data_IF_368715813635
#
_entry.id   IF_368715813635
#
_cell.length_a   1.000
_cell.length_b   1.000
_cell.length_c   1.000
_cell.angle_alpha   90.00
_cell.angle_beta   90.00
_cell.angle_gamma   90.00
#
_symmetry.space_group_name_H-M   'P 1'
#
loop_
_entity.id
_entity.type
_entity.pdbx_description
1 polymer ?
#
# COMPACT_ATOMS: atom_id res chain seq x y z
N UNK A 1 -2.98 20.82 -0.32
CA UNK A 1 -2.34 19.90 -1.09
C UNK A 1 -3.12 19.77 -2.55
N UNK A 2 -2.78 20.34 -3.59
CA UNK A 2 -3.37 20.04 -4.56
C UNK A 2 -2.74 20.34 -5.89
N UNK A 3 -2.64 18.59 -6.38
CA UNK A 3 -1.96 17.94 -7.42
C UNK A 3 -3.02 17.71 -8.63
N UNK A 4 -2.47 18.58 -9.65
CA UNK A 4 -3.31 18.21 -11.00
C UNK A 4 -1.87 17.13 -11.48
N UNK A 5 -2.73 16.34 -12.01
CA UNK A 5 -2.49 14.95 -12.24
C UNK A 5 -2.04 14.66 -13.99
N UNK A 6 -1.25 14.62 -14.50
CA UNK A 6 -0.65 14.35 -15.98
C UNK A 6 -2.12 13.56 -16.95
N UNK A 7 -2.53 12.32 -15.87
CA UNK A 7 -3.48 11.89 -17.07
C UNK A 7 -5.19 12.58 -17.54
N UNK A 8 -5.53 13.64 -17.08
CA UNK A 8 -6.02 14.52 -17.75
C UNK A 8 -5.71 16.07 -18.59
N UNK A 9 -4.40 15.94 -18.22
CA UNK A 9 -3.84 17.40 -19.26
C UNK A 9 -2.52 17.10 -19.73
N UNK A 10 -2.02 16.17 -19.63
CA UNK A 10 -0.81 16.14 -19.83
C UNK A 10 0.48 16.91 -18.89
N UNK A 11 0.40 17.27 -17.81
CA UNK A 11 1.28 18.05 -17.20
C UNK A 11 0.97 17.89 -15.94
N UNK A 12 2.03 17.36 -15.22
CA UNK A 12 2.15 16.78 -13.83
C UNK A 12 1.84 19.08 -13.41
N UNK A 13 1.46 18.61 -11.93
CA UNK A 13 1.65 20.24 -11.41
C UNK A 13 1.31 19.67 -9.86
N UNK A 14 2.53 20.73 -9.30
CA UNK A 14 2.67 20.08 -7.44
C UNK A 14 2.65 21.74 -7.07
N UNK A 15 1.86 21.98 -6.29
CA UNK A 15 2.33 23.10 -4.95
C UNK A 15 3.08 22.51 -3.59
N UNK A 16 4.23 22.68 -3.16
CA UNK A 16 4.56 21.92 -2.06
C UNK A 16 5.17 23.37 -1.16
N UNK A 17 4.16 23.36 0.16
CA UNK A 17 4.51 24.52 1.34
C UNK A 17 5.36 23.75 2.23
N UNK A 18 7.06 24.35 2.05
CA UNK A 18 7.89 23.81 3.37
C UNK A 18 7.76 24.78 4.51
N UNK A 19 8.23 24.54 5.45
CA UNK A 19 8.41 24.98 6.77
C UNK A 19 9.61 24.90 7.70
N UNK A 20 10.45 25.62 8.27
CA UNK A 20 11.44 24.51 8.45
C UNK A 20 11.95 26.13 9.54
N UNK A 21 12.10 25.00 11.03
CA UNK A 21 11.74 25.79 12.19
C UNK A 21 13.55 25.74 12.96
N UNK A 22 14.34 26.32 13.75
CA UNK A 22 15.55 26.67 13.67
C UNK A 22 15.75 25.99 15.28
N UNK A 23 15.85 24.45 15.07
CA UNK A 23 16.22 23.98 16.01
C UNK A 23 17.85 23.97 16.70
N UNK A 24 18.87 24.51 15.72
CA UNK A 24 19.85 24.32 16.15
C UNK A 24 20.27 25.29 17.48
N UNK A 25 20.93 24.81 18.85
CA UNK A 25 20.98 25.21 19.74
C UNK A 25 22.10 26.52 19.56
N UNK A 26 22.05 27.61 20.40
CA UNK A 26 22.68 28.84 20.53
C UNK A 26 23.67 28.52 20.89
N UNK A 27 25.11 27.50 20.10
CA UNK A 27 26.17 27.73 21.01
C UNK A 27 27.06 29.08 20.15
N UNK A 28 28.07 29.69 20.56
CA UNK A 28 28.48 30.84 19.40
C UNK A 28 28.88 29.88 18.51
N UNK A 29 28.93 30.67 17.63
CA UNK A 29 29.62 29.56 16.34
C UNK A 29 28.89 28.22 15.75
N UNK A 30 28.06 28.14 16.06
CA UNK A 30 27.53 27.16 15.38
C UNK A 30 26.61 27.25 14.45
N UNK A 31 26.92 27.16 12.91
CA UNK A 31 26.65 27.56 11.84
C UNK A 31 26.18 26.29 11.06
N UNK A 32 25.16 25.50 12.03
CA UNK A 32 24.54 24.15 11.34
C UNK A 32 23.74 24.26 10.85
N UNK A 33 23.03 25.52 10.54
CA UNK A 33 21.18 25.60 9.87
C UNK A 33 20.81 27.05 9.75
N UNK A 34 20.11 27.19 9.20
CA UNK A 34 19.18 28.52 9.82
C UNK A 34 19.18 28.95 11.21
N UNK A 35 19.26 30.12 11.55
CA UNK A 35 19.47 30.57 12.55
C UNK A 35 17.58 31.20 12.87
N UNK A 36 16.91 31.35 12.01
CA UNK A 36 15.75 31.50 11.76
C UNK A 36 14.64 30.89 11.23
N UNK A 37 13.20 30.89 11.60
CA UNK A 37 12.12 30.18 10.88
C UNK A 37 12.10 30.49 9.43
N UNK A 38 12.20 29.66 8.19
CA UNK A 38 12.26 29.88 6.50
C UNK A 38 10.65 28.76 6.31
N UNK A 39 10.35 30.00 5.25
CA UNK A 39 9.26 29.50 4.66
C UNK A 39 9.46 29.48 2.81
N UNK A 40 9.21 28.12 2.48
CA UNK A 40 9.77 27.94 0.99
C UNK A 40 8.23 26.85 0.40
N UNK A 41 7.32 28.04 -0.46
CA UNK A 41 6.69 27.54 -1.37
C UNK A 41 7.30 27.36 -2.74
N UNK A 42 7.21 25.89 -2.97
CA UNK A 42 8.01 25.42 -4.49
C UNK A 42 6.42 25.59 -5.68
N UNK A 43 6.45 25.64 -6.15
CA UNK A 43 5.62 24.88 -7.64
C UNK A 43 6.86 24.20 -8.86
N UNK A 44 6.72 22.82 -8.55
CA UNK A 44 7.28 22.14 -9.49
C UNK A 44 5.90 21.06 -10.54
N UNK A 45 6.72 21.69 -11.86
CA UNK A 45 6.08 20.95 -13.28
C UNK A 45 6.83 20.13 -14.32
N UNK A 46 6.01 18.96 -14.36
CA UNK A 46 6.41 18.04 -15.15
C UNK A 46 5.93 17.69 -15.89
N UNK A 47 6.43 16.86 -17.42
CA UNK A 47 5.51 16.14 -18.40
C UNK A 47 6.76 15.46 -19.20
N UNK A 48 6.00 14.11 -19.27
CA UNK A 48 6.23 12.80 -19.98
C UNK A 48 5.82 13.10 -21.37
N UNK A 49 7.08 13.03 -22.21
CA UNK A 49 6.99 13.00 -23.58
C UNK A 49 7.43 11.45 -24.35
N UNK A 50 7.00 10.65 -24.47
CA UNK A 50 7.49 9.06 -24.17
C UNK A 50 8.24 8.66 -22.80
N UNK A 51 9.37 8.22 -23.27
CA UNK A 51 10.70 7.87 -22.78
C UNK A 51 11.57 9.47 -21.88
N UNK A 52 10.91 10.40 -22.69
CA UNK A 52 11.39 11.52 -21.91
C UNK A 52 10.86 12.54 -21.29
N UNK A 53 11.21 12.68 -20.31
CA UNK A 53 10.71 13.68 -18.55
C UNK A 53 11.13 14.68 -18.72
N UNK A 54 10.65 15.77 -19.06
CA UNK A 54 11.19 17.35 -18.46
C UNK A 54 10.62 17.69 -17.44
N UNK A 55 11.09 18.11 -16.47
CA UNK A 55 10.79 18.61 -15.18
C UNK A 55 11.52 20.19 -15.01
N UNK A 56 10.55 20.78 -14.46
CA UNK A 56 11.52 22.51 -13.29
C UNK A 56 10.55 22.65 -12.27
N UNK A 57 11.33 23.14 -11.05
CA UNK A 57 11.02 23.22 -9.92
C UNK A 57 11.05 24.91 -9.74
N UNK A 58 10.59 25.45 -9.13
CA UNK A 58 10.66 27.04 -8.71
C UNK A 58 10.12 26.99 -7.31
N UNK A 59 10.96 27.77 -6.40
CA UNK A 59 10.59 27.91 -5.33
C UNK A 59 10.82 29.32 -4.58
N UNK A 60 10.22 29.85 -3.43
CA UNK A 60 10.80 31.71 -3.47
C UNK A 60 11.52 31.45 -1.42
N UNK A 61 12.59 31.02 -1.46
CA UNK A 61 12.56 30.89 0.20
C UNK A 61 12.91 32.19 0.93
N UNK A 62 11.63 32.09 1.63
CA UNK A 62 11.36 33.23 2.52
C UNK A 62 12.18 33.17 3.64
N UNK A 63 13.02 34.07 3.98
CA UNK A 63 13.35 34.19 5.38
C UNK A 63 12.91 35.30 6.52
N UNK A 64 12.99 35.34 7.65
CA UNK A 64 12.51 36.67 8.73
C UNK A 64 13.75 37.46 8.70
N UNK A 65 14.55 37.19 8.53
CA UNK A 65 15.73 38.26 9.36
C UNK A 65 17.06 38.02 7.24
N UNK A 66 17.09 39.37 7.40
CA UNK A 66 18.78 39.29 6.33
C UNK A 66 19.74 39.42 7.31
N UNK A 67 20.54 38.47 7.31
CA UNK A 67 21.93 38.71 7.79
C UNK A 67 23.19 38.68 6.35
N UNK A 68 23.81 40.09 7.40
CA UNK A 68 25.55 40.30 6.15
C UNK A 68 26.64 39.41 6.80
N UNK A 69 26.90 38.70 5.98
CA UNK A 69 28.69 38.21 6.80
C UNK A 69 29.19 39.06 6.12
N UNK A 70 30.42 39.17 6.24
CA UNK A 70 31.16 40.21 5.91
C UNK A 70 31.27 40.43 4.08
N UNK A 71 31.06 38.93 3.47
CA UNK A 71 31.29 38.91 2.04
C UNK A 71 29.84 38.29 1.67
N UNK A 72 28.85 37.98 2.33
CA UNK A 72 27.58 37.54 1.98
C UNK A 72 26.63 38.03 2.72
N UNK A 73 25.54 38.56 1.92
CA UNK A 73 24.31 39.02 2.15
C UNK A 73 22.99 37.50 2.38
N UNK A 74 22.92 36.91 3.34
CA UNK A 74 21.90 35.36 2.83
C UNK A 74 20.70 36.41 3.56
N UNK A 75 19.78 36.53 2.12
CA UNK A 75 18.35 37.09 2.21
C UNK A 75 17.03 36.09 1.38
N UNK A 76 15.89 36.50 1.06
CA UNK A 76 15.15 35.98 0.94
C UNK A 76 15.46 35.36 -0.85
N UNK A 77 15.55 34.27 -1.08
CA UNK A 77 15.96 33.71 -2.39
C UNK A 77 14.94 32.79 -3.25
N UNK A 78 15.05 32.88 -4.75
CA UNK A 78 14.39 32.30 -5.58
C UNK A 78 15.35 30.88 -5.61
N UNK A 79 15.18 29.73 -6.04
CA UNK A 79 15.79 28.53 -5.74
C UNK A 79 14.76 28.05 -6.98
N UNK A 80 15.61 27.66 -8.31
CA UNK A 80 15.42 26.93 -9.60
C UNK A 80 16.16 25.60 -9.43
N UNK A 81 14.51 24.97 -10.24
CA UNK A 81 15.85 23.56 -11.17
C UNK A 81 15.09 23.33 -12.49
N UNK A 82 16.09 22.98 -13.35
CA UNK A 82 15.47 22.58 -14.50
C UNK A 82 15.71 20.81 -14.77
N UNK A 83 15.17 20.13 -15.60
CA UNK A 83 16.15 18.87 -15.68
C UNK A 83 15.33 18.05 -16.82
N UNK A 84 16.18 16.94 -17.51
CA UNK A 84 15.20 16.19 -18.50
C UNK A 84 15.57 14.13 -17.80
N UNK A 85 14.80 13.78 -17.97
CA UNK A 85 15.15 12.30 -17.64
C UNK A 85 14.87 11.38 -18.85
N UNK A 86 15.17 10.22 -18.73
CA UNK A 86 14.95 9.55 -20.32
C UNK A 86 15.05 8.12 -18.95
N UNK A 87 13.28 7.81 -19.72
CA UNK A 87 13.31 5.84 -19.05
C UNK A 87 13.36 5.20 -20.44
N UNK A 88 14.24 4.34 -19.74
CA UNK A 88 14.43 3.08 -20.75
C UNK A 88 13.66 1.76 -20.39
N UNK A 89 12.40 1.39 -20.78
CA UNK A 89 11.96 -0.03 -20.04
C UNK A 89 12.28 -1.11 -20.73
N UNK A 90 13.21 -1.25 -21.90
CA UNK A 90 12.85 -2.03 -23.01
C UNK A 90 14.35 -2.56 -23.43
N UNK A 91 15.59 -2.20 -22.52
CA UNK A 91 16.83 -2.90 -23.47
C UNK A 91 17.64 -4.35 -21.92
N UNK A 92 17.49 -3.48 -20.86
CA UNK A 92 17.61 -4.17 -19.88
C UNK A 92 17.03 -4.19 -18.40
N UNK A 93 16.97 -5.61 -17.55
CA UNK A 93 15.95 -5.59 -16.98
C UNK A 93 16.92 -5.44 -15.67
N UNK A 94 16.60 -4.79 -14.70
CA UNK A 94 15.49 -3.98 -14.29
C UNK A 94 15.65 -2.42 -15.09
N UNK A 95 14.39 -1.94 -15.05
CA UNK A 95 14.53 -0.64 -15.50
C UNK A 95 14.92 0.33 -14.75
N UNK A 96 16.13 1.23 -15.67
CA UNK A 96 16.75 1.94 -15.06
C UNK A 96 16.30 3.66 -15.46
N UNK A 97 16.44 5.06 -14.87
CA UNK A 97 16.20 6.26 -15.23
C UNK A 97 17.78 6.67 -15.47
N UNK A 98 18.08 7.76 -16.32
CA UNK A 98 18.83 8.69 -16.19
C UNK A 98 18.33 9.49 -16.19
N UNK A 99 19.30 10.69 -15.50
CA UNK A 99 17.88 11.96 -15.29
C UNK A 99 19.54 13.67 -15.24
N UNK A 100 19.50 14.22 -15.87
CA UNK A 100 20.71 15.73 -15.98
C UNK A 100 19.51 16.69 -15.31
N UNK A 101 19.88 17.76 -14.71
CA UNK A 101 19.77 18.54 -14.49
C UNK A 101 20.26 19.98 -13.96
N UNK A 102 19.72 20.94 -13.98
CA UNK A 102 20.72 22.31 -13.54
C UNK A 102 19.76 22.75 -12.08
N UNK A 103 20.53 23.21 -11.47
CA UNK A 103 19.93 23.77 -10.04
C UNK A 103 20.77 24.77 -10.02
N UNK A 104 20.08 26.05 -8.70
CA UNK A 104 20.87 26.98 -8.99
C UNK A 104 19.77 28.34 -8.02
N UNK A 105 20.72 29.06 -7.31
CA UNK A 105 19.70 29.95 -7.07
C UNK A 105 20.15 31.63 -7.17
N UNK A 106 19.17 32.03 -6.89
CA UNK A 106 19.44 33.91 -6.86
C UNK A 106 18.24 34.97 -5.73
N UNK A 107 19.29 35.91 -5.61
CA UNK A 107 18.17 36.39 -4.63
C UNK A 107 17.16 37.16 -5.12
N UNK A 108 15.87 37.12 -4.23
CA UNK A 108 14.94 37.75 -4.88
C UNK A 108 14.90 39.05 -5.12
N UNK A 109 15.75 39.85 -4.65
CA UNK A 109 15.06 41.30 -4.46
C UNK A 109 15.80 41.53 -6.11
N UNK A 110 16.46 40.37 -6.64
CA UNK A 110 17.65 40.88 -8.21
C UNK A 110 17.39 39.44 -8.74
N UNK A 111 16.34 38.92 -9.55
CA UNK A 111 16.38 37.37 -9.84
C UNK A 111 16.98 37.17 -11.08
N UNK A 112 18.32 36.39 -11.33
CA UNK A 112 18.80 36.38 -12.78
C UNK A 112 20.00 37.45 -13.07
N UNK A 113 19.69 38.64 -12.08
CA UNK A 113 20.94 39.69 -12.74
C UNK A 113 22.07 39.11 -12.28
N UNK A 114 23.21 39.17 -12.96
CA UNK A 114 24.66 38.81 -13.50
C UNK A 114 25.22 40.05 -12.18
N UNK A 115 25.96 39.83 -11.50
CA UNK A 115 26.73 40.66 -10.41
C UNK A 115 26.09 40.96 -9.16
N UNK A 116 24.82 41.10 -8.96
CA UNK A 116 24.01 41.26 -7.56
C UNK A 116 24.21 39.97 -6.63
N UNK A 117 25.23 39.25 -6.32
CA UNK A 117 25.71 38.79 -4.95
C UNK A 117 26.53 36.95 -5.67
N UNK A 118 26.29 36.37 -4.76
CA UNK A 118 26.55 35.04 -5.55
C UNK A 118 25.27 34.18 -5.35
N UNK A 119 25.14 33.61 -6.87
CA UNK A 119 24.43 33.11 -7.60
C UNK A 119 24.92 31.37 -8.19
N UNK A 120 24.26 30.35 -6.62
CA UNK A 120 25.05 29.47 -7.06
C UNK A 120 24.51 28.02 -7.87
N UNK A 121 24.91 27.71 -8.99
CA UNK A 121 24.33 27.26 -10.48
C UNK A 121 25.31 25.49 -10.20
N UNK A 122 24.71 24.43 -10.35
CA UNK A 122 24.94 22.89 -10.02
C UNK A 122 24.09 22.81 -11.18
N UNK A 123 25.28 21.29 -11.90
CA UNK A 123 24.83 20.23 -12.92
C UNK A 123 25.00 19.27 -12.17
N UNK A 124 23.97 18.10 -12.35
CA UNK A 124 23.47 17.37 -11.10
C UNK A 124 23.14 16.25 -12.57
N UNK A 125 23.97 14.77 -12.70
CA UNK A 125 23.26 13.86 -13.19
C UNK A 125 22.91 12.58 -12.53
N UNK A 126 22.50 11.91 -12.36
CA UNK A 126 21.45 11.00 -11.57
C UNK A 126 20.94 10.10 -12.27
N UNK A 127 21.89 8.57 -11.74
CA UNK A 127 21.04 7.23 -12.34
C UNK A 127 19.86 6.76 -11.22
N UNK A 128 18.90 6.35 -11.44
CA UNK A 128 17.90 5.47 -10.43
C UNK A 128 17.88 4.19 -11.22
N UNK A 129 17.64 3.32 -10.19
CA UNK A 129 17.66 2.20 -10.60
C UNK A 129 16.80 0.73 -9.88
N UNK A 130 16.39 0.80 -10.70
CA UNK A 130 14.87 0.23 -9.55
C UNK A 130 15.40 -1.19 -8.84
N UNK A 131 15.76 -1.45 -8.02
CA UNK A 131 16.58 -3.07 -7.72
C UNK A 131 15.44 -4.12 -7.48
N UNK A 132 14.07 -3.62 -6.89
CA UNK A 132 12.91 -4.56 -6.55
C UNK A 132 12.29 -4.27 -7.45
N UNK A 133 11.76 -5.03 -8.43
CA UNK A 133 10.45 -4.86 -9.47
C UNK A 133 9.40 -5.56 -8.67
N UNK A 134 9.08 -5.63 -7.80
CA UNK A 134 7.94 -6.12 -7.83
C UNK A 134 6.34 -5.38 -8.28
N UNK A 135 6.18 -6.46 -9.75
CA UNK A 135 5.04 -6.24 -10.56
C UNK A 135 3.90 -5.85 -9.60
N UNK A 136 3.59 -4.74 -10.02
CA UNK A 136 2.56 -4.00 -9.74
C UNK A 136 1.30 -5.24 -9.73
N UNK A 137 0.49 -6.19 -9.17
CA UNK A 137 -0.53 -6.66 -8.92
C UNK A 137 -1.42 -5.33 -9.42
N UNK A 138 -1.97 -5.43 -10.62
CA UNK A 138 -3.61 -4.98 -11.00
C UNK A 138 -4.29 -4.63 -9.86
N UNK A 139 -4.26 -3.70 -8.68
CA UNK A 139 -5.38 -3.88 -7.68
C UNK A 139 -6.94 -3.46 -8.56
N UNK A 140 -7.74 -5.05 -8.74
CA UNK A 140 -8.76 -5.04 -9.04
C UNK A 140 -9.32 -3.99 -8.41
N UNK A 141 -10.99 -2.87 -8.39
CA UNK A 141 -11.49 -1.94 -7.58
C UNK A 141 -11.99 -3.20 -6.37
N UNK A 142 -11.88 -3.38 -5.08
CA UNK A 142 -12.37 -4.06 -4.70
C UNK A 142 -13.68 -3.29 -3.95
N UNK A 143 -14.47 -3.13 -3.86
CA UNK A 143 -15.94 -2.65 -3.87
C UNK A 143 -15.66 -2.35 -2.23
N UNK A 144 -16.05 -1.17 -2.09
CA UNK A 144 -16.02 -0.24 -0.68
C UNK A 144 -16.69 -1.45 0.05
N UNK A 145 -16.58 -1.62 1.64
CA UNK A 145 -17.50 -2.38 2.79
C UNK A 145 -16.46 -0.86 3.63
N UNK A 146 -17.85 -0.34 3.85
CA UNK A 146 -17.56 0.98 5.31
C UNK A 146 -17.31 0.02 6.49
N UNK A 147 -15.91 0.16 6.92
CA UNK A 147 -16.22 0.36 8.38
C UNK A 147 -15.34 1.42 9.12
N UNK A 148 -15.39 1.89 9.82
CA UNK A 148 -14.89 3.45 10.52
C UNK A 148 -13.74 3.11 11.14
N UNK A 149 -12.80 4.15 10.97
CA UNK A 149 -11.64 4.18 11.35
C UNK A 149 -11.40 5.35 12.27
N UNK A 150 -10.70 4.34 13.34
CA UNK A 150 -10.20 5.38 14.70
C UNK A 150 -8.72 5.22 14.62
N UNK A 151 -8.12 6.64 14.32
CA UNK A 151 -7.06 7.02 13.75
C UNK A 151 -6.06 7.13 15.31
N UNK A 152 -4.96 5.90 15.22
CA UNK A 152 -4.42 5.85 16.34
C UNK A 152 -2.78 5.92 15.66
N UNK A 153 -1.91 6.82 15.64
CA UNK A 153 -1.46 7.54 14.92
C UNK A 153 0.25 6.79 15.61
N UNK A 154 0.82 5.77 15.72
CA UNK A 154 2.37 5.18 16.10
C UNK A 154 2.99 5.00 14.88
N UNK A 155 3.89 6.09 14.09
CA UNK A 155 4.63 5.90 13.51
C UNK A 155 6.26 5.54 13.86
N UNK A 156 6.28 4.33 14.37
CA UNK A 156 7.65 3.79 14.43
C UNK A 156 7.92 3.47 13.34
N UNK A 157 8.95 3.67 12.25
CA UNK A 157 9.32 2.98 11.60
C UNK A 157 10.47 2.13 11.90
N UNK A 158 9.90 1.00 11.96
CA UNK A 158 10.77 -0.32 12.32
C UNK A 158 10.79 -0.77 10.84
N UNK A 159 12.64 -0.93 10.46
CA UNK A 159 13.02 -1.80 9.77
C UNK A 159 12.16 -2.84 9.52
N UNK A 160 11.37 -3.84 9.45
CA UNK A 160 10.80 -4.96 9.47
C UNK A 160 11.86 -5.62 8.73
N UNK A 161 12.38 -6.73 9.10
CA UNK A 161 13.31 -7.66 8.69
C UNK A 161 12.47 -7.96 7.52
N UNK A 162 13.20 -8.78 6.31
CA UNK A 162 12.66 -9.50 5.38
C UNK A 162 11.80 -10.27 5.97
N UNK A 163 10.35 -10.40 5.38
CA UNK A 163 9.37 -11.02 6.12
C UNK A 163 9.68 -12.49 5.43
N UNK A 164 10.48 -13.12 6.22
CA UNK A 164 10.32 -14.86 5.59
C UNK A 164 9.27 -15.49 5.61
N UNK A 165 7.93 -15.26 4.62
CA UNK A 165 7.15 -15.15 4.31
C UNK A 165 6.46 -15.26 3.35
N UNK A 166 6.35 -16.24 2.52
CA UNK A 166 6.57 -16.93 1.19
C UNK A 166 4.72 -16.32 0.53
N UNK A 167 3.71 -16.38 1.08
CA UNK A 167 2.96 -16.65 0.39
C UNK A 167 1.94 -15.38 0.86
N UNK A 168 2.84 -14.67 1.75
CA UNK A 168 2.27 -12.89 2.93
C UNK A 168 0.60 -13.69 3.21
N UNK A 169 0.29 -14.81 3.96
CA UNK A 169 -0.31 -15.09 4.78
C UNK A 169 -0.56 -14.36 6.12
N UNK A 170 1.27 -14.15 6.64
CA UNK A 170 1.25 -13.92 8.26
C UNK A 170 1.50 -14.77 8.83
N UNK A 171 2.27 -16.14 8.57
CA UNK A 171 3.11 -16.86 8.97
C UNK A 171 4.05 -17.11 8.41
N UNK A 172 5.15 -17.19 9.40
CA UNK A 172 6.57 -17.47 8.45
C UNK A 172 6.56 -18.66 7.97
N UNK A 173 7.31 -18.54 7.09
CA UNK A 173 8.01 -20.10 6.48
C UNK A 173 8.27 -21.15 7.20
N UNK A 174 9.52 -20.58 8.80
CA UNK A 174 9.72 -21.08 9.70
C UNK A 174 8.69 -21.65 10.71
N UNK A 175 7.18 -21.63 10.24
CA UNK A 175 6.34 -21.69 11.14
C UNK A 175 4.89 -21.88 10.75
N UNK A 176 4.97 -21.72 9.41
CA UNK A 176 4.30 -22.64 7.74
C UNK A 176 4.36 -23.81 7.88
N UNK A 177 2.67 -24.81 7.77
CA UNK A 177 3.12 -25.77 7.65
C UNK A 177 3.14 -25.99 5.47
N UNK A 178 2.46 -24.98 5.15
CA UNK A 178 2.33 -24.92 3.87
C UNK A 178 3.01 -23.38 2.78
N UNK A 179 3.92 -23.17 3.51
CA UNK A 179 4.83 -22.23 2.58
C UNK A 179 4.76 -21.38 1.64
N UNK A 180 4.04 -22.17 0.61
CA UNK A 180 3.87 -21.67 -0.80
C UNK A 180 2.56 -21.57 -1.45
N UNK A 181 1.22 -21.91 -0.01
CA UNK A 181 0.32 -21.33 0.14
C UNK A 181 -0.57 -20.67 1.15
N UNK A 182 -1.04 -19.73 0.67
CA UNK A 182 -1.89 -18.58 1.91
C UNK A 182 -3.01 -19.54 2.51
N UNK A 183 -2.90 -19.52 3.82
CA UNK A 183 -3.93 -19.75 4.46
C UNK A 183 -5.10 -19.39 4.24
N UNK A 184 -6.40 -19.73 4.34
CA UNK A 184 -7.93 -19.15 3.71
C UNK A 184 -8.93 -18.93 5.00
N UNK A 185 -8.38 -18.04 5.64
CA UNK A 185 -9.22 -17.49 7.25
C UNK A 185 -10.49 -17.29 7.29
N UNK A 186 -10.84 -18.67 7.70
CA UNK A 186 -12.39 -19.19 7.81
C UNK A 186 -13.07 -19.46 8.69
N UNK A 187 -12.18 -19.55 9.72
CA UNK A 187 -12.54 -19.57 11.21
C UNK A 187 -11.93 -21.18 11.64
N UNK A 188 -11.76 -21.85 10.43
CA UNK A 188 -11.23 -23.51 10.95
C UNK A 188 -9.50 -23.15 10.70
N UNK A 189 -8.83 -24.05 11.48
CA UNK A 189 -7.29 -24.06 11.57
C UNK A 189 -6.18 -22.81 11.29
N UNK A 190 -6.92 -22.09 10.90
CA UNK A 190 -6.37 -20.87 10.71
C UNK A 190 -4.48 -20.38 11.16
N UNK A 191 -4.32 -20.80 12.21
CA UNK A 191 -3.08 -21.23 12.79
C UNK A 191 -2.09 -21.66 12.45
N UNK A 192 -1.82 -22.65 11.49
CA UNK A 192 -0.78 -23.51 11.11
C UNK A 192 -0.46 -22.85 9.20
N UNK A 193 -1.05 -22.13 9.14
CA UNK A 193 -0.34 -21.23 7.39
C UNK A 193 -0.81 -22.04 6.13
N UNK A 194 -1.81 -23.43 6.37
CA UNK A 194 -2.45 -24.30 4.81
C UNK A 194 -3.83 -23.36 5.36
N UNK A 195 -3.90 -23.83 3.40
CA UNK A 195 -5.63 -23.44 3.42
C UNK A 195 -6.23 -25.28 3.71
N UNK A 196 -7.41 -24.59 4.41
CA UNK A 196 -8.32 -25.86 4.57
C UNK A 196 -9.40 -26.13 3.35
N UNK A 197 -9.09 -26.80 2.59
CA UNK A 197 -9.97 -27.01 1.48
C UNK A 197 -11.39 -27.70 1.37
N UNK A 198 -11.34 -28.89 2.72
CA UNK A 198 -12.42 -29.09 3.56
C UNK A 198 -12.00 -29.59 5.11
N UNK A 199 -13.16 -28.90 5.63
CA UNK A 199 -13.05 -28.55 7.05
C UNK A 199 -13.07 -29.81 7.88
N UNK A 200 -14.46 -30.32 7.68
CA UNK A 200 -14.68 -31.65 8.53
C UNK A 200 -14.64 -32.87 7.67
N UNK A 201 -13.74 -32.83 6.63
CA UNK A 201 -13.25 -34.16 6.15
C UNK A 201 -14.20 -35.13 5.12
N UNK A 202 -15.61 -34.32 5.34
CA UNK A 202 -16.51 -35.05 4.74
C UNK A 202 -16.73 -35.24 2.85
N UNK A 203 -15.59 -34.94 2.20
CA UNK A 203 -15.58 -34.71 0.73
C UNK A 203 -16.08 -33.91 -0.08
N UNK A 204 -16.85 -32.81 0.52
CA UNK A 204 -17.58 -31.97 0.12
C UNK A 204 -16.27 -30.75 -0.13
N UNK A 205 -16.32 -30.05 -0.66
CA UNK A 205 -14.74 -28.88 -0.65
C UNK A 205 -15.69 -27.67 0.19
N UNK A 206 -14.79 -27.19 1.16
CA UNK A 206 -15.75 -25.86 2.14
C UNK A 206 -16.46 -24.83 1.66
N UNK A 207 -16.05 -24.48 0.78
CA UNK A 207 -16.91 -23.73 -0.25
C UNK A 207 -18.02 -23.95 -1.15
N UNK A 208 -18.00 -25.56 -1.33
CA UNK A 208 -19.39 -25.84 -1.88
C UNK A 208 -20.55 -26.11 -1.05
N UNK A 209 -20.02 -26.74 0.38
CA UNK A 209 -20.30 -27.32 1.35
C UNK A 209 -21.17 -26.34 2.06
N UNK A 210 -22.51 -26.56 2.82
CA UNK A 210 -23.77 -25.94 3.30
C UNK A 210 -23.25 -25.96 5.00
N UNK A 211 -22.50 -26.68 5.29
CA UNK A 211 -22.43 -27.13 6.84
C UNK A 211 -20.46 -26.90 6.70
N UNK A 212 -19.91 -26.36 6.41
CA UNK A 212 -18.72 -26.57 6.69
C UNK A 212 -17.65 -26.89 7.66
N UNK A 213 -18.07 -27.20 8.89
CA UNK A 213 -17.58 -27.62 10.09
C UNK A 213 -18.18 -28.95 10.55
N UNK A 214 -19.76 -29.47 10.23
CA UNK A 214 -20.07 -30.48 10.38
C UNK A 214 -20.32 -31.84 9.19
N UNK A 215 -19.78 -33.21 9.36
CA UNK A 215 -19.59 -34.19 8.26
C UNK A 215 -20.95 -34.09 8.13
N UNK A 216 -21.05 -34.87 6.78
CA UNK A 216 -22.18 -35.22 5.95
C UNK A 216 -22.24 -36.37 6.17
N UNK A 217 -23.44 -36.85 6.55
CA UNK A 217 -23.81 -37.98 6.55
C UNK A 217 -24.24 -39.49 6.13
N UNK A 218 -24.31 -38.89 4.79
CA UNK A 218 -23.65 -40.23 3.54
C UNK A 218 -25.00 -41.51 3.79
N UNK A 219 -25.99 -41.15 4.27
CA UNK A 219 -27.11 -42.12 4.54
C UNK A 219 -27.73 -42.63 3.20
N UNK A 220 -27.79 -41.74 2.18
CA UNK A 220 -28.45 -41.89 0.60
C UNK A 220 -29.52 -40.34 0.51
N UNK A 221 -29.33 -39.99 1.64
CA UNK A 221 -30.45 -38.32 1.53
C UNK A 221 -29.72 -37.33 1.34
N UNK A 222 -29.69 -36.60 0.25
CA UNK A 222 -29.15 -34.73 0.23
C UNK A 222 -27.25 -35.10 0.36
N UNK A 223 -26.39 -36.15 0.19
CA UNK A 223 -24.89 -36.18 0.58
C UNK A 223 -24.09 -35.25 -0.74
N UNK A 224 -24.92 -34.47 -0.88
CA UNK A 224 -24.14 -33.83 -2.13
C UNK A 224 -24.31 -32.36 -1.69
N UNK A 225 -24.67 -32.21 -0.82
CA UNK A 225 -24.82 -30.63 -0.07
C UNK A 225 -23.54 -30.49 1.39
N UNK A 226 -23.38 -31.52 1.68
CA UNK A 226 -22.30 -31.49 2.73
C UNK A 226 -22.72 -31.39 4.39
N UNK A 227 -23.90 -31.31 4.45
CA UNK A 227 -24.57 -30.78 6.02
C UNK A 227 -25.46 -32.47 6.21
N UNK A 228 -25.22 -32.93 7.69
CA UNK A 228 -25.93 -34.09 7.99
C UNK A 228 -26.77 -33.78 7.75
N UNK A 229 -28.15 -34.74 7.76
CA UNK A 229 -29.35 -34.90 7.55
C UNK A 229 -29.87 -35.16 8.87
N UNK A 230 -30.45 -35.09 9.45
CA UNK A 230 -30.80 -35.96 10.85
C UNK A 230 -32.35 -36.39 11.35
N UNK A 231 -33.11 -35.75 10.08
CA UNK A 231 -34.62 -35.70 10.01
C UNK A 231 -34.80 -35.65 8.18
N UNK A 232 -34.73 -36.55 7.69
CA UNK A 232 -34.54 -36.73 6.03
C UNK A 232 -36.32 -36.21 5.42
N UNK A 233 -37.07 -36.74 6.43
CA UNK A 233 -38.54 -36.06 5.86
C UNK A 233 -38.91 -35.64 6.37
N UNK A 234 -38.66 -34.58 7.72
CA UNK A 234 -38.74 -33.30 8.39
C UNK A 234 -39.90 -33.69 9.35
N UNK A 235 -40.59 -35.02 10.13
CA UNK A 235 -41.42 -35.27 10.49
C UNK A 235 -41.86 -35.41 12.02
N UNK A 236 -40.29 -34.86 12.50
CA UNK A 236 -40.02 -34.60 13.96
C UNK A 236 -39.31 -35.57 14.35
N UNK A 237 -39.39 -36.53 13.85
CA UNK A 237 -38.25 -38.08 14.63
C UNK A 237 -37.16 -38.29 14.20
N UNK A 238 -35.65 -38.25 14.68
CA UNK A 238 -34.64 -37.85 14.15
C UNK A 238 -34.55 -39.29 13.52
N UNK A 239 -33.66 -39.19 12.66
CA UNK A 239 -33.71 -40.69 11.52
C UNK A 239 -32.72 -41.74 12.75
N UNK A 240 -32.33 -41.48 13.78
CA UNK A 240 -31.72 -41.93 14.57
C UNK A 240 -32.23 -42.84 14.78
N UNK A 241 -33.38 -42.55 15.48
CA UNK A 241 -34.80 -42.63 16.09
C UNK A 241 -36.11 -43.27 15.53
N UNK A 242 -35.85 -42.89 13.97
CA UNK A 242 -37.31 -43.67 13.11
C UNK A 242 -36.61 -45.15 12.46
N UNK A 243 -38.09 -45.45 12.29
CA UNK A 243 -37.91 -47.26 11.55
C UNK A 243 -38.05 -46.80 9.94
N UNK A 244 -38.30 -45.54 9.70
CA UNK A 244 -38.78 -45.16 8.20
C UNK A 244 -38.04 -44.35 7.95
N UNK A 245 -36.75 -43.95 8.19
CA UNK A 245 -36.22 -42.61 7.62
C UNK A 245 -36.42 -41.75 6.39
N UNK A 246 -37.13 -42.57 5.87
CA UNK A 246 -37.21 -41.73 4.06
C UNK A 246 -38.97 -41.93 4.26
N UNK A 247 -39.72 -41.83 4.95
CA UNK A 247 -41.29 -41.87 4.34
C UNK A 247 -42.02 -41.22 5.91
N UNK A 248 -42.13 -39.86 5.83
CA UNK A 248 -43.22 -39.09 7.08
C UNK A 248 -44.14 -40.08 7.94
N UNK A 249 -43.80 -40.30 9.03
CA UNK A 249 -44.60 -40.76 9.80
C UNK A 249 -45.20 -39.63 11.01
N UNK A 250 -46.20 -40.24 12.30
CA UNK A 250 -46.43 -39.64 13.36
C UNK A 250 -45.78 -39.43 14.32
N UNK A 251 -44.94 -38.85 14.75
CA UNK A 251 -43.93 -38.47 16.22
C UNK A 251 -44.80 -39.93 17.30
N UNK A 252 -45.91 -39.83 17.21
CA UNK A 252 -46.27 -40.58 18.72
C UNK A 252 -46.25 -42.40 18.23
N UNK A 253 -45.67 -42.65 16.94
CA UNK A 253 -45.11 -44.25 16.16
C UNK A 253 -43.82 -43.98 16.04
N UNK A 254 -42.99 -43.52 16.26
CA UNK A 254 -41.54 -43.55 16.05
C UNK A 254 -41.76 -43.57 14.39
N UNK A 255 -42.06 -42.75 13.60
CA UNK A 255 -42.04 -42.77 11.81
C UNK A 255 -43.24 -43.85 10.90
N UNK A 256 -43.69 -44.89 12.04
CA UNK A 256 -44.36 -46.13 11.12
C UNK A 256 -45.17 -45.09 10.68
N UNK A 257 -45.43 -45.79 8.99
CA UNK A 257 -46.35 -45.41 8.58
C UNK A 257 -48.14 -46.67 8.28
N UNK A 258 -48.90 -45.97 8.63
CA UNK A 258 -50.21 -45.90 9.51
C UNK A 258 -50.85 -46.75 8.20
N UNK A 259 -50.82 -48.31 8.45
CA UNK A 259 -51.24 -48.94 7.22
C UNK A 259 -52.77 -48.74 6.91
#
# INVERSE_FOLDING_TARGET
MGLLRAAAHGIDLAVTPAFTLPTALPARGAWLGEGTPTFVPELAVSRDLGALRVATNVAYRARADERAVPNLTIGPEVVYRAGVGVRRHELVAPPFTVDASLAGATRAAAPFVSGAGDNPLEALLSLRHDLLHVPRARRRPRRRHRRPRLPCLHRRARVLPPHDDLDDDGVVNASDACADKAEDEDDHADGDGCPDLDNDADGVAAAADRCPNEPEDRDGHADDDGCPDADNEGDGVEDAADRCPDVAGPVEAQGYEAA
#
